data_IF_190156495101
#
_entry.id   IF_190156495101
#
_cell.length_a   1.000
_cell.length_b   1.000
_cell.length_c   1.000
_cell.angle_alpha   90.00
_cell.angle_beta   90.00
_cell.angle_gamma   90.00
#
_symmetry.space_group_name_H-M   'P 1'
#
loop_
_entity.id
_entity.type
_entity.pdbx_description
1 polymer ?
#
# COMPACT_ATOMS: atom_id res chain seq x y z
N UNK A 1 15.71 -10.52 -7.26
CA UNK A 1 15.40 -11.09 -8.80
C UNK A 1 15.88 -10.45 -10.15
N UNK A 2 16.86 -9.97 -9.83
CA UNK A 2 17.86 -9.23 -11.15
C UNK A 2 18.93 -10.44 -11.70
N UNK A 3 19.00 -11.50 -10.69
CA UNK A 3 20.13 -12.58 -10.93
C UNK A 3 19.64 -13.53 -12.08
N UNK A 4 20.79 -13.93 -12.85
CA UNK A 4 20.40 -15.13 -14.43
C UNK A 4 19.93 -16.21 -13.38
N UNK A 5 19.47 -17.29 -14.49
CA UNK A 5 18.29 -18.17 -13.57
C UNK A 5 19.34 -19.23 -13.21
N UNK A 6 20.54 -19.36 -13.60
CA UNK A 6 21.44 -20.29 -12.78
C UNK A 6 21.60 -20.19 -11.61
N UNK A 7 22.38 -18.81 -11.53
CA UNK A 7 22.17 -18.27 -9.73
C UNK A 7 21.11 -18.22 -9.18
N UNK A 8 19.59 -18.29 -9.64
CA UNK A 8 18.49 -18.10 -9.07
C UNK A 8 18.11 -19.90 -8.42
N UNK A 9 18.70 -20.86 -9.86
CA UNK A 9 18.23 -22.36 -8.95
C UNK A 9 19.69 -22.80 -7.50
N UNK A 10 20.82 -21.91 -7.71
CA UNK A 10 21.66 -22.43 -7.08
C UNK A 10 21.57 -21.88 -5.79
N UNK A 11 21.06 -20.73 -6.16
CA UNK A 11 20.93 -19.86 -4.32
C UNK A 11 19.56 -20.60 -3.24
N UNK A 12 18.39 -21.14 -4.52
CA UNK A 12 17.38 -21.53 -3.84
C UNK A 12 17.87 -22.98 -3.39
N UNK A 13 18.57 -23.91 -3.77
CA UNK A 13 19.13 -24.95 -3.46
C UNK A 13 19.79 -24.77 -2.03
N UNK A 14 20.87 -23.74 -2.36
CA UNK A 14 21.91 -23.37 -0.86
C UNK A 14 20.35 -23.00 0.23
N UNK A 15 19.52 -22.03 0.43
CA UNK A 15 18.32 -21.61 0.70
C UNK A 15 17.32 -22.88 1.51
N UNK A 16 17.52 -24.01 0.73
CA UNK A 16 16.72 -25.00 0.88
C UNK A 16 16.87 -25.88 2.03
N UNK A 17 18.41 -25.35 2.70
CA UNK A 17 19.11 -25.64 3.73
C UNK A 17 18.27 -25.36 5.31
N UNK A 18 18.13 -23.99 5.07
CA UNK A 18 18.07 -23.31 6.28
C UNK A 18 16.89 -23.04 5.97
N UNK A 19 15.81 -22.66 5.37
CA UNK A 19 14.56 -21.70 4.93
C UNK A 19 13.78 -23.01 4.52
N UNK A 20 12.24 -22.92 4.92
CA UNK A 20 11.10 -24.29 4.36
C UNK A 20 11.24 -24.20 3.05
N UNK A 21 11.38 -25.31 2.40
CA UNK A 21 11.51 -25.86 1.33
C UNK A 21 10.53 -25.41 0.17
N UNK A 22 8.80 -25.39 0.90
CA UNK A 22 7.85 -24.82 0.15
C UNK A 22 7.86 -23.17 -0.26
N UNK A 23 8.52 -22.38 0.83
CA UNK A 23 8.73 -21.06 0.25
C UNK A 23 9.57 -21.07 -0.78
N UNK A 24 10.98 -21.63 -0.58
CA UNK A 24 11.35 -21.39 -1.55
C UNK A 24 12.01 -22.08 -2.86
N UNK A 25 10.85 -22.81 -2.81
CA UNK A 25 9.77 -23.79 -4.35
C UNK A 25 9.27 -22.96 -5.06
N UNK A 26 8.47 -22.14 -4.64
CA UNK A 26 7.62 -20.91 -4.72
C UNK A 26 8.41 -19.81 -5.29
N UNK A 27 8.80 -19.07 -4.50
CA UNK A 27 10.46 -18.03 -4.67
C UNK A 27 10.84 -18.28 -5.92
N UNK A 28 11.28 -19.85 -6.49
CA UNK A 28 11.99 -20.19 -7.20
C UNK A 28 10.56 -20.41 -8.64
N UNK A 29 10.27 -20.93 -8.70
CA UNK A 29 8.96 -20.55 -9.54
C UNK A 29 8.28 -19.12 -10.53
N UNK A 30 8.47 -18.29 -9.08
CA UNK A 30 8.06 -17.16 -9.63
C UNK A 30 9.40 -16.69 -10.02
N UNK A 31 10.54 -16.63 -9.43
CA UNK A 31 11.86 -15.95 -10.33
C UNK A 31 11.99 -16.66 -11.65
N UNK A 32 12.19 -17.77 -11.87
CA UNK A 32 12.09 -18.39 -13.53
C UNK A 32 11.57 -18.28 -14.03
N UNK A 33 10.01 -18.07 -14.23
CA UNK A 33 9.15 -18.06 -14.78
C UNK A 33 8.78 -16.26 -15.74
N UNK A 34 9.10 -16.01 -16.82
CA UNK A 34 9.36 -14.44 -16.73
C UNK A 34 7.93 -13.80 -17.08
N UNK A 35 6.97 -14.24 -16.32
CA UNK A 35 5.63 -13.39 -16.51
C UNK A 35 5.66 -13.42 -15.23
N UNK A 36 5.95 -13.98 -14.38
CA UNK A 36 5.77 -13.98 -12.93
C UNK A 36 7.09 -13.35 -12.24
N UNK A 37 7.68 -13.28 -12.88
CA UNK A 37 9.52 -12.75 -12.64
C UNK A 37 9.31 -10.63 -12.77
N UNK A 38 8.37 -10.19 -13.94
CA UNK A 38 8.32 -8.69 -14.14
C UNK A 38 7.07 -8.39 -12.60
N UNK A 39 6.66 -9.22 -11.68
CA UNK A 39 5.93 -8.48 -10.26
C UNK A 39 6.67 -8.42 -9.98
N UNK A 40 7.89 -9.29 -9.50
CA UNK A 40 9.11 -9.89 -8.65
C UNK A 40 9.74 -8.79 -8.92
N UNK A 41 10.47 -8.28 -9.77
CA UNK A 41 11.14 -7.43 -10.71
C UNK A 41 10.82 -5.76 -9.79
N UNK A 42 9.28 -5.51 -9.63
CA UNK A 42 9.02 -4.33 -9.78
C UNK A 42 8.58 -3.88 -8.36
N UNK A 43 8.05 -5.20 -7.63
CA UNK A 43 8.22 -5.42 -6.46
C UNK A 43 9.41 -4.73 -5.29
N UNK A 44 10.49 -5.48 -6.05
CA UNK A 44 12.08 -5.16 -5.22
C UNK A 44 12.20 -3.71 -5.32
N UNK A 45 13.51 -3.64 -6.13
CA UNK A 45 14.20 -2.35 -6.24
C UNK A 45 14.69 -2.27 -7.48
N UNK A 46 13.40 -2.35 -8.72
CA UNK A 46 13.81 -1.60 -9.80
C UNK A 46 14.28 -0.40 -10.02
N UNK A 47 15.98 -0.74 -10.94
CA UNK A 47 16.77 0.46 -11.02
C UNK A 47 17.80 0.99 -10.41
N UNK A 48 17.84 0.25 -8.87
CA UNK A 48 18.97 0.50 -7.87
C UNK A 48 19.68 -0.41 -8.41
N UNK A 49 20.98 0.24 -7.88
CA UNK A 49 22.52 -0.42 -8.64
C UNK A 49 22.42 -1.29 -7.43
N UNK A 50 23.64 -2.48 -8.18
CA UNK A 50 23.78 -3.41 -6.98
C UNK A 50 24.71 -3.40 -5.94
N UNK A 51 24.99 -2.30 -5.51
CA UNK A 51 25.99 -1.77 -4.74
C UNK A 51 24.89 -1.29 -3.87
N UNK A 52 23.92 -1.05 -3.90
CA UNK A 52 22.96 0.02 -2.90
C UNK A 52 21.66 -0.72 -2.71
N UNK A 53 21.53 -2.16 -3.26
CA UNK A 53 20.51 -2.86 -3.00
C UNK A 53 20.86 -3.34 -1.38
N UNK A 54 21.77 -3.95 -0.82
CA UNK A 54 22.22 -4.58 0.48
C UNK A 54 21.97 -3.48 1.81
N UNK A 55 22.45 -2.01 1.37
CA UNK A 55 22.60 -1.16 2.03
C UNK A 55 20.84 -0.54 2.31
N UNK A 56 19.86 -0.98 1.28
CA UNK A 56 18.85 -0.26 1.43
C UNK A 56 17.85 -1.58 1.93
N UNK A 57 18.17 -2.93 1.71
CA UNK A 57 18.22 -3.92 3.00
C UNK A 57 18.04 -3.88 4.15
N UNK A 58 19.07 -3.89 4.54
CA UNK A 58 19.71 -3.88 6.05
C UNK A 58 18.99 -2.40 6.46
N UNK A 59 18.76 -1.66 5.41
CA UNK A 59 18.16 0.03 6.21
C UNK A 59 16.83 -0.61 6.48
N UNK A 60 15.87 -0.81 5.92
CA UNK A 60 15.03 -1.27 6.20
C UNK A 60 14.73 -2.11 7.25
N UNK A 61 15.79 -2.87 7.32
CA UNK A 61 15.87 -3.55 8.86
C UNK A 61 16.17 -2.98 10.22
N UNK A 62 17.24 -2.13 9.96
CA UNK A 62 18.22 -2.02 11.07
C UNK A 62 17.89 -0.38 11.52
N UNK A 63 17.28 0.30 10.26
CA UNK A 63 17.07 1.51 10.66
C UNK A 63 15.93 2.55 9.82
N UNK A 64 14.80 1.65 9.62
CA UNK A 64 13.33 2.00 9.12
C UNK A 64 13.21 3.60 9.34
N UNK A 65 13.27 4.61 10.18
CA UNK A 65 13.47 6.02 9.66
C UNK A 65 14.17 6.36 8.93
N UNK A 66 15.33 5.93 8.77
CA UNK A 66 16.33 6.48 7.95
C UNK A 66 15.75 6.05 6.31
N UNK A 67 14.64 5.79 5.55
CA UNK A 67 14.30 5.24 4.06
C UNK A 67 13.75 6.77 3.73
N UNK A 68 12.80 7.06 4.77
CA UNK A 68 12.32 8.32 3.60
C UNK A 68 13.19 9.71 3.90
N UNK A 69 14.64 9.40 4.16
CA UNK A 69 15.93 10.43 4.48
C UNK A 69 17.15 9.80 3.23
N UNK A 70 16.62 9.13 2.33
CA UNK A 70 17.54 8.72 1.16
C UNK A 70 17.46 9.51 0.18
N UNK A 71 18.45 9.21 -0.48
CA UNK A 71 18.72 10.46 -1.85
C UNK A 71 17.69 9.72 -2.65
N UNK A 72 16.89 11.11 -3.74
CA UNK A 72 16.84 10.65 -5.31
C UNK A 72 17.40 9.45 -5.47
N UNK A 73 19.00 10.42 -5.63
CA UNK A 73 20.07 9.92 -6.65
C UNK A 73 20.69 8.25 -6.56
N UNK A 74 20.17 7.48 -5.09
CA UNK A 74 20.24 6.35 -5.14
C UNK A 74 19.26 5.42 -4.53
N UNK A 75 17.93 6.19 -4.61
CA UNK A 75 16.13 5.65 -4.44
C UNK A 75 15.72 6.27 -5.00
N UNK A 76 15.23 6.03 -5.68
CA UNK A 76 13.81 7.06 -6.56
C UNK A 76 12.53 6.02 -7.40
N UNK A 77 12.02 6.94 -7.60
CA UNK A 77 10.46 6.27 -8.38
C UNK A 77 9.88 4.99 -7.48
N UNK A 78 9.43 4.32 -8.05
CA UNK A 78 9.06 3.30 -7.61
C UNK A 78 9.71 2.38 -6.38
N UNK A 79 11.17 2.10 -6.86
CA UNK A 79 12.02 1.42 -5.76
C UNK A 79 11.82 2.30 -4.33
N UNK A 80 11.78 3.57 -4.49
CA UNK A 80 11.65 4.40 -3.38
C UNK A 80 10.59 4.13 -2.69
N UNK A 81 9.20 4.14 -3.79
CA UNK A 81 7.79 3.91 -2.99
C UNK A 81 7.39 2.29 -2.42
N UNK A 82 8.66 1.10 -2.87
CA UNK A 82 8.74 0.10 -2.68
C UNK A 82 9.14 0.10 -1.16
N UNK A 83 10.77 0.82 -1.18
CA UNK A 83 11.28 0.91 0.46
C UNK A 83 10.34 1.46 1.21
N UNK A 84 9.68 2.40 0.91
CA UNK A 84 8.90 3.44 1.84
C UNK A 84 7.43 2.19 2.59
N UNK A 85 6.64 1.66 1.49
CA UNK A 85 6.01 0.65 2.11
C UNK A 85 6.20 -0.57 2.40
N UNK A 86 7.26 -0.90 2.64
CA UNK A 86 8.48 -2.19 3.29
C UNK A 86 8.13 -1.44 4.57
N UNK A 87 8.90 -0.13 5.10
CA UNK A 87 9.13 0.05 6.50
C UNK A 87 7.50 0.52 7.12
N UNK A 88 6.69 0.74 6.04
CA UNK A 88 5.31 1.69 6.80
C UNK A 88 4.73 0.64 8.41
N UNK A 89 5.10 -0.63 8.15
CA UNK A 89 4.18 -1.27 9.27
C UNK A 89 5.36 -0.87 10.83
N UNK A 90 6.46 -0.95 10.03
CA UNK A 90 7.62 -0.57 11.67
C UNK A 90 7.19 1.25 11.68
N UNK A 91 6.82 1.86 11.26
CA UNK A 91 6.61 3.01 11.38
C UNK A 91 5.35 3.77 11.50
N UNK A 92 4.19 2.54 11.62
CA UNK A 92 3.17 2.91 11.96
C UNK A 92 2.31 3.42 13.39
N UNK A 93 3.68 3.24 14.13
CA UNK A 93 3.24 4.20 15.56
C UNK A 93 3.70 5.23 15.60
N UNK A 94 4.52 5.61 14.54
CA UNK A 94 4.80 7.10 14.87
C UNK A 94 3.66 8.11 14.61
N UNK A 95 3.99 9.21 14.97
CA UNK A 95 2.62 10.40 14.97
C UNK A 95 1.85 10.36 13.78
N UNK A 96 0.71 10.93 13.44
CA UNK A 96 -0.04 11.07 12.32
C UNK A 96 0.60 11.92 10.74
N UNK A 97 1.59 13.36 11.19
CA UNK A 97 2.05 13.72 10.75
C UNK A 97 3.18 12.46 10.26
N UNK A 98 3.90 12.15 10.65
CA UNK A 98 4.91 11.28 10.04
C UNK A 98 4.07 10.03 9.02
N UNK A 99 2.95 9.64 9.84
CA UNK A 99 2.30 8.43 8.37
C UNK A 99 1.78 9.38 7.15
N UNK A 100 1.55 10.43 7.82
CA UNK A 100 0.99 11.15 6.64
C UNK A 100 2.02 11.88 5.33
N UNK A 101 3.28 12.06 5.46
CA UNK A 101 4.60 12.44 5.17
C UNK A 101 5.12 11.10 4.59
N UNK A 102 4.89 9.78 4.97
CA UNK A 102 5.20 8.66 4.06
C UNK A 102 3.76 8.19 3.20
N UNK A 103 2.88 8.41 3.64
CA UNK A 103 1.84 8.01 2.55
C UNK A 103 1.82 8.96 1.34
N UNK A 104 2.07 10.51 1.57
CA UNK A 104 2.49 11.58 0.45
C UNK A 104 3.67 11.16 -0.70
N UNK A 105 5.09 10.53 0.21
CA UNK A 105 5.97 10.57 -0.37
C UNK A 105 6.03 9.18 -1.23
N UNK A 106 5.30 7.92 -0.57
CA UNK A 106 4.94 6.84 -1.51
C UNK A 106 4.28 6.94 -2.48
N UNK A 107 2.83 8.00 -2.83
CA UNK A 107 2.42 8.27 -3.48
C UNK A 107 3.65 9.22 -4.77
N UNK A 108 3.97 9.88 -4.30
CA UNK A 108 4.73 10.87 -5.31
C UNK A 108 6.13 10.14 -5.95
N UNK A 109 6.71 9.30 -5.03
CA UNK A 109 7.45 8.70 -6.12
C UNK A 109 6.84 7.97 -6.95
N UNK A 110 6.22 7.14 -6.72
CA UNK A 110 5.04 6.04 -7.60
C UNK A 110 5.03 6.92 -8.79
N UNK A 111 4.05 7.97 -8.70
CA UNK A 111 4.21 8.52 -9.92
C UNK A 111 5.06 9.55 -10.59
N UNK A 112 6.51 9.72 -10.09
CA UNK A 112 7.67 9.92 -10.56
C UNK A 112 7.90 9.21 -12.09
N UNK A 113 8.01 7.98 -12.47
CA UNK A 113 8.34 7.42 -13.32
C UNK A 113 7.18 6.71 -13.88
N UNK A 114 7.63 6.55 -15.86
CA UNK A 114 6.70 6.55 -16.57
C UNK A 114 6.98 4.81 -16.50
N UNK A 115 5.54 4.32 -17.62
CA UNK A 115 6.06 3.08 -17.37
C UNK A 115 6.62 2.47 -18.81
N UNK A 116 7.05 3.24 -19.30
CA UNK A 116 8.09 3.13 -20.59
C UNK A 116 9.39 3.39 -19.94
N UNK A 117 9.90 4.50 -18.95
CA UNK A 117 10.72 4.27 -18.15
C UNK A 117 11.32 2.95 -17.29
N UNK A 118 10.42 2.64 -17.07
CA UNK A 118 10.24 1.48 -16.17
C UNK A 118 10.85 0.18 -16.96
N UNK A 119 9.88 0.51 -17.88
CA UNK A 119 10.15 -1.33 -19.26
C UNK A 119 11.57 -0.88 -19.54
N UNK A 120 12.19 -0.26 -19.70
CA UNK A 120 13.59 0.25 -19.97
C UNK A 120 14.35 -0.28 -19.29
N UNK A 121 14.14 -0.14 -17.65
CA UNK A 121 14.74 -0.45 -16.55
C UNK A 121 15.17 -2.14 -16.28
N UNK A 122 14.03 -2.06 -16.59
CA UNK A 122 13.49 -4.15 -16.46
C UNK A 122 14.16 -4.97 -17.30
N UNK A 123 14.08 -4.29 -18.74
CA UNK A 123 14.78 -4.86 -19.92
C UNK A 123 15.98 -4.96 -19.41
N UNK A 124 16.96 -3.57 -19.77
CA UNK A 124 17.98 -3.73 -19.23
C UNK A 124 18.43 -4.76 -18.53
N UNK A 125 18.11 -4.97 -17.16
CA UNK A 125 18.51 -5.44 -16.17
C UNK A 125 18.40 -7.14 -16.48
N UNK A 126 17.07 -7.34 -17.19
CA UNK A 126 17.23 -8.99 -17.78
C UNK A 126 18.05 -9.61 -19.21
N UNK A 127 18.79 -8.17 -19.78
CA UNK A 127 19.57 -8.36 -20.74
C UNK A 127 20.87 -8.92 -19.74
N UNK A 128 21.03 -7.85 -19.18
CA UNK A 128 22.38 -8.54 -18.54
C UNK A 128 22.58 -9.53 -17.43
N UNK A 129 20.98 -10.06 -16.99
CA UNK A 129 21.09 -11.74 -16.54
C UNK A 129 20.73 -12.86 -17.56
N UNK A 130 20.61 -12.44 -18.75
CA UNK A 130 20.06 -13.46 -20.38
C UNK A 130 18.56 -13.93 -19.61
N UNK A 131 18.12 -13.04 -19.56
CA UNK A 131 16.66 -13.28 -19.41
C UNK A 131 16.15 -12.33 -20.67
N UNK A 132 14.59 -13.48 -21.07
CA UNK A 132 13.88 -12.32 -22.25
C UNK A 132 13.69 -11.08 -21.76
N UNK A 133 13.66 -10.17 -22.61
CA UNK A 133 12.97 -8.65 -22.51
C UNK A 133 11.45 -8.66 -22.85
N UNK A 134 10.54 -7.73 -21.45
CA UNK A 134 9.18 -7.33 -21.53
C UNK A 134 9.00 -7.02 -23.03
N UNK A 135 8.18 -7.74 -23.97
CA UNK A 135 7.84 -7.60 -25.22
C UNK A 135 6.34 -7.04 -25.31
N UNK A 136 5.58 -6.65 -24.48
CA UNK A 136 4.33 -6.25 -24.04
C UNK A 136 4.18 -5.16 -23.44
N UNK A 137 4.28 -4.02 -23.31
CA UNK A 137 4.00 -2.80 -22.55
C UNK A 137 2.79 -2.82 -21.60
N UNK A 138 1.85 -3.27 -22.36
CA UNK A 138 0.22 -3.62 -21.70
C UNK A 138 0.66 -4.40 -20.46
N UNK A 139 1.64 -5.52 -20.36
CA UNK A 139 2.04 -6.48 -19.19
C UNK A 139 2.62 -5.25 -17.86
N UNK A 140 3.18 -4.23 -18.28
CA UNK A 140 4.12 -3.39 -17.22
C UNK A 140 2.96 -2.74 -16.81
N UNK A 141 2.20 -2.11 -17.26
CA UNK A 141 0.97 -1.57 -16.83
C UNK A 141 -0.25 -2.25 -15.50
N UNK A 142 -0.14 -3.86 -16.39
CA UNK A 142 -0.71 -4.59 -15.47
C UNK A 142 -0.03 -4.26 -14.31
N UNK A 143 0.66 -5.07 -14.36
CA UNK A 143 1.76 -5.37 -12.84
C UNK A 143 1.98 -3.92 -11.86
N UNK A 144 1.74 -2.92 -12.14
CA UNK A 144 1.91 -1.64 -11.88
C UNK A 144 0.63 -1.40 -11.14
N UNK A 145 -0.32 -1.80 -11.60
CA UNK A 145 -1.64 -1.87 -11.32
C UNK A 145 -1.86 -2.36 -10.13
N UNK A 146 -1.32 -3.52 -10.10
CA UNK A 146 -1.04 -4.81 -8.88
C UNK A 146 -0.17 -4.39 -7.79
N UNK A 147 0.61 -3.94 -8.21
CA UNK A 147 1.53 -3.69 -6.73
C UNK A 147 0.75 -2.04 -6.49
N UNK A 148 0.15 -1.19 -6.93
CA UNK A 148 -0.51 -0.15 -6.08
C UNK A 148 -1.81 -0.31 -5.47
N UNK A 149 -2.71 -1.35 -5.95
CA UNK A 149 -3.40 -2.50 -5.06
C UNK A 149 -2.43 -2.60 -4.06
N UNK A 150 -1.33 -3.49 -3.99
CA UNK A 150 -0.87 -3.92 -2.66
C UNK A 150 -0.20 -2.88 -2.00
N UNK A 151 -0.28 -1.42 -2.30
CA UNK A 151 0.34 -0.57 -1.49
C UNK A 151 -0.98 0.45 -0.65
N UNK A 152 -1.96 0.66 -1.57
CA UNK A 152 -3.12 1.07 -0.60
C UNK A 152 -3.81 -0.38 -0.02
N UNK A 153 -3.37 -1.44 0.14
CA UNK A 153 -3.94 -2.39 1.18
C UNK A 153 -3.13 -2.57 2.35
N UNK A 154 -1.73 -2.05 2.24
CA UNK A 154 -0.88 -2.02 2.94
C UNK A 154 -0.91 -0.49 3.98
N UNK A 155 -1.04 0.32 3.54
CA UNK A 155 -1.67 1.49 3.67
C UNK A 155 -2.79 1.39 4.93
N UNK A 156 -4.23 1.08 4.33
CA UNK A 156 -5.22 0.44 4.79
C UNK A 156 -4.93 -0.31 6.31
N UNK A 157 -4.51 -1.33 6.04
CA UNK A 157 -3.94 -2.19 7.52
C UNK A 157 -3.13 -1.11 8.21
N UNK A 158 -2.68 -0.41 8.00
CA UNK A 158 -1.96 0.31 9.17
C UNK A 158 -2.65 1.58 9.50
N UNK A 159 -3.70 2.53 8.73
CA UNK A 159 -4.30 2.66 9.11
C UNK A 159 -5.61 1.88 10.29
N UNK A 160 -6.24 1.42 10.48
CA UNK A 160 -6.77 0.62 10.30
C UNK A 160 -6.75 0.17 12.10
N UNK A 161 -5.06 0.22 12.31
CA UNK A 161 -4.97 -0.08 13.44
C UNK A 161 -5.13 0.97 14.41
N UNK A 162 -5.41 2.35 13.78
CA UNK A 162 -5.41 3.60 14.59
C UNK A 162 -6.58 3.73 14.83
N UNK A 163 -6.76 5.07 16.01
CA UNK A 163 -7.92 5.30 16.33
C UNK A 163 -8.64 6.30 15.20
N UNK A 164 -10.07 6.42 14.74
CA UNK A 164 -10.54 6.94 14.30
C UNK A 164 -10.42 8.51 13.35
N UNK A 165 -9.73 9.35 15.45
CA UNK A 165 -9.67 10.70 15.12
C UNK A 165 -7.98 10.72 14.44
N UNK A 166 -6.93 9.54 14.30
CA UNK A 166 -5.42 10.02 14.18
C UNK A 166 -6.17 9.23 12.66
N UNK A 167 -6.95 8.73 12.00
CA UNK A 167 -6.80 8.30 10.59
C UNK A 167 -7.29 9.74 9.37
N UNK A 168 -8.42 10.37 10.46
CA UNK A 168 -8.77 12.12 9.78
C UNK A 168 -7.67 12.53 10.25
N UNK A 169 -6.79 12.88 11.10
CA UNK A 169 -5.95 13.86 11.10
C UNK A 169 -4.37 13.21 10.34
N UNK A 170 -4.36 12.20 10.30
CA UNK A 170 -3.61 11.94 8.93
C UNK A 170 -4.19 11.77 7.34
N UNK A 171 -5.13 12.06 7.08
CA UNK A 171 -5.95 12.01 5.56
C UNK A 171 -5.95 13.58 5.13
N UNK A 172 -6.32 14.45 6.30
CA UNK A 172 -6.27 15.69 6.30
C UNK A 172 -4.90 16.22 6.17
N UNK A 173 -3.85 15.78 6.45
CA UNK A 173 -2.14 16.19 6.36
C UNK A 173 -2.11 15.97 5.13
N UNK A 174 -2.34 14.22 4.90
CA UNK A 174 -1.95 13.84 2.90
C UNK A 174 -2.70 14.99 2.24
N UNK A 175 -4.12 15.29 2.26
CA UNK A 175 -4.86 16.54 1.68
C UNK A 175 -3.78 17.81 1.47
N UNK A 176 -3.14 18.41 2.73
CA UNK A 176 -2.32 19.62 3.10
C UNK A 176 -0.96 19.12 2.12
N UNK A 177 -0.37 18.17 2.12
CA UNK A 177 0.62 18.06 1.47
C UNK A 177 0.58 18.23 -0.48
N UNK A 178 -0.84 17.50 -0.70
CA UNK A 178 -1.56 17.61 -1.89
C UNK A 178 -1.78 18.83 -2.51
N UNK A 179 -2.30 20.10 -1.44
CA UNK A 179 -2.67 21.27 -1.50
C UNK A 179 -1.00 22.17 -2.19
N UNK A 180 0.05 21.81 -1.15
CA UNK A 180 0.93 22.53 -1.33
C UNK A 180 2.12 22.08 -2.60
N UNK A 181 2.02 20.82 -2.54
CA UNK A 181 2.69 19.90 -3.78
C UNK A 181 2.13 20.56 -5.21
N UNK A 182 0.84 20.69 -5.27
CA UNK A 182 0.23 21.01 -6.41
C UNK A 182 0.25 22.31 -6.90
N UNK A 183 0.66 23.54 -5.97
CA UNK A 183 0.87 24.65 -6.10
C UNK A 183 2.68 24.58 -6.18
N UNK A 184 3.32 23.62 -6.04
CA UNK A 184 5.15 24.06 -6.63
C UNK A 184 4.90 23.39 -7.90
N UNK A 185 4.37 22.39 -8.41
CA UNK A 185 4.42 21.41 -9.53
C UNK A 185 3.59 21.66 -10.25
N UNK A 186 3.40 22.76 -11.58
CA UNK A 186 2.68 22.51 -12.77
C UNK A 186 1.92 21.57 -13.59
N UNK A 187 2.21 20.17 -12.94
CA UNK A 187 1.84 18.98 -13.06
C UNK A 187 -0.20 18.96 -12.44
N UNK A 188 -0.84 19.46 -12.83
CA UNK A 188 -2.06 19.06 -12.48
C UNK A 188 -2.85 18.35 -12.21
N UNK A 189 -1.83 16.92 -11.59
CA UNK A 189 -2.60 15.71 -11.73
C UNK A 189 -2.50 15.63 -10.43
N UNK A 190 -3.58 14.52 -9.37
CA UNK A 190 -3.51 13.84 -8.36
C UNK A 190 -2.92 12.56 -8.62
N UNK A 191 -1.97 12.32 -7.44
CA UNK A 191 -1.23 10.99 -7.54
C UNK A 191 -2.34 9.54 -7.58
N UNK A 192 -1.95 8.89 -8.73
CA UNK A 192 -2.72 7.51 -8.86
C UNK A 192 -3.17 6.45 -7.41
N UNK A 193 -1.87 6.86 -6.76
CA UNK A 193 -1.87 6.07 -5.44
C UNK A 193 -2.99 6.77 -4.47
N UNK A 194 -3.08 8.06 -4.24
CA UNK A 194 -3.59 8.62 -3.70
C UNK A 194 -5.47 8.51 -4.03
N UNK A 195 -5.65 8.64 -5.51
CA UNK A 195 -7.00 8.61 -5.61
C UNK A 195 -7.23 7.15 -5.39
N UNK A 196 -6.59 5.80 -5.61
CA UNK A 196 -6.96 4.31 -5.39
C UNK A 196 -6.96 4.24 -4.23
N UNK A 197 -6.18 5.02 -3.36
CA UNK A 197 -6.57 4.85 -1.40
C UNK A 197 -7.65 5.53 -0.86
N UNK A 198 -8.57 6.55 -2.07
CA UNK A 198 -9.63 7.83 -1.35
C UNK A 198 -10.79 6.56 -2.25
N UNK A 199 -10.27 5.99 -2.97
CA UNK A 199 -11.56 5.09 -3.72
C UNK A 199 -12.09 3.83 -2.99
N UNK A 200 -10.86 3.28 -2.21
CA UNK A 200 -11.19 2.25 -1.07
C UNK A 200 -11.76 2.24 -0.05
N UNK A 201 -11.58 3.85 0.24
CA UNK A 201 -12.19 4.44 1.88
C UNK A 201 -14.27 4.85 1.21
N UNK A 202 -14.21 5.49 0.48
CA UNK A 202 -14.82 5.41 -0.66
C UNK A 202 -16.26 4.34 -0.52
N UNK A 203 -15.36 3.16 -1.01
CA UNK A 203 -16.68 1.58 -1.64
C UNK A 203 -16.51 0.89 -0.21
N UNK A 204 -15.46 1.24 1.21
CA UNK A 204 -15.88 1.01 2.42
C UNK A 204 -17.20 1.71 2.89
N UNK A 205 -16.97 3.09 2.52
CA UNK A 205 -18.19 3.70 3.54
C UNK A 205 -19.67 3.43 3.00
N UNK A 206 -19.50 3.39 1.58
CA UNK A 206 -20.97 2.67 0.73
C UNK A 206 -21.37 1.12 1.71
N UNK A 207 -20.37 0.68 1.52
CA UNK A 207 -20.56 -0.91 2.60
C UNK A 207 -21.05 -0.74 3.92
N UNK A 208 -20.63 0.00 4.44
CA UNK A 208 -21.30 0.83 6.08
C UNK A 208 -22.57 1.54 5.98
N UNK A 209 -22.85 2.05 5.14
CA UNK A 209 -24.58 2.71 4.76
C UNK A 209 -25.22 1.85 4.45
N UNK A 210 -25.28 0.51 3.93
CA UNK A 210 -25.80 -0.69 3.65
C UNK A 210 -26.40 -1.35 5.13
N UNK A 211 -25.04 -1.81 5.36
CA UNK A 211 -24.93 -2.51 6.52
C UNK A 211 -25.45 -1.88 8.06
N UNK A 212 -25.57 -0.79 7.84
CA UNK A 212 -25.67 0.29 8.95
C UNK A 212 -27.61 0.27 8.88
N UNK A 213 -28.35 0.47 7.55
CA UNK A 213 -29.77 0.47 7.05
C UNK A 213 -30.35 -0.34 6.95
N UNK A 214 -29.51 -2.07 6.84
CA UNK A 214 -29.81 -3.23 7.67
C UNK A 214 -30.17 -3.84 9.04
N UNK A 215 -28.97 -3.07 9.69
CA UNK A 215 -28.74 -3.26 11.03
C UNK A 215 -29.63 -2.74 12.13
N UNK A 216 -30.29 -1.63 11.60
CA UNK A 216 -30.78 -0.25 12.20
C UNK A 216 -32.73 -1.11 11.99
N UNK A 217 -32.54 -1.28 10.46
CA UNK A 217 -33.63 -2.23 9.95
C UNK A 217 -34.45 -3.59 11.05
N UNK A 218 -33.59 -4.28 11.26
CA UNK A 218 -32.80 -5.47 12.49
C UNK A 218 -33.33 -5.13 13.45
N UNK A 219 -32.56 -4.39 14.36
CA UNK A 219 -32.95 -3.82 15.18
C UNK A 219 -33.91 -3.31 15.89
N UNK A 220 -34.61 -2.05 14.70
CA UNK A 220 -35.99 -1.88 14.96
C UNK A 220 -37.37 -2.85 15.57
N UNK A 221 -37.26 -4.09 14.60
CA UNK A 221 -37.96 -4.50 14.53
C UNK A 221 -37.79 -5.74 15.82
N UNK A 222 -36.74 -5.99 16.45
CA UNK A 222 -36.24 -6.73 17.58
C UNK A 222 -36.66 -5.99 19.01
N UNK A 223 -36.52 -4.91 19.08
CA UNK A 223 -36.72 -3.58 20.20
C UNK A 223 -38.29 -4.59 20.90
N UNK A 224 -39.52 -4.23 20.33
CA UNK A 224 -40.20 -4.47 21.22
C UNK A 224 -40.79 -5.60 21.75
N UNK A 225 -39.90 -6.90 21.12
CA UNK A 225 -39.79 -8.17 21.90
C UNK A 225 -39.05 -8.34 22.84
N UNK A 226 -37.82 -7.83 23.05
CA UNK A 226 -36.60 -7.82 24.00
C UNK A 226 -36.64 -7.14 25.23
N UNK A 227 -37.65 -6.43 25.13
CA UNK A 227 -37.39 -5.26 26.36
C UNK A 227 -38.10 -5.80 27.74
N UNK A 228 -37.89 -7.24 27.63
CA UNK A 228 -38.12 -8.13 29.20
C UNK A 228 -37.09 -8.90 29.71
N UNK A 229 -36.10 -8.99 29.17
CA UNK A 229 -34.61 -9.89 29.21
C UNK A 229 -33.95 -8.84 29.86
N UNK A 230 -33.31 -8.82 30.94
CA UNK A 230 -31.64 -7.89 31.08
C UNK A 230 -30.36 -8.48 30.76
N UNK A 231 -30.63 -9.58 29.90
CA UNK A 231 -29.10 -10.16 29.26
C UNK A 231 -29.10 -9.68 27.43
N UNK A 232 -30.42 -9.36 27.30
CA UNK A 232 -30.67 -8.62 26.01
C UNK A 232 -30.46 -7.66 25.97
N UNK A 233 -30.63 -6.94 26.95
CA UNK A 233 -30.45 -5.19 26.79
C UNK A 233 -28.81 -4.93 26.62
N UNK A 234 -27.75 -5.94 27.31
CA UNK A 234 -26.76 -5.68 27.52
C UNK A 234 -25.89 -5.81 26.09
N UNK A 235 -26.87 -7.04 25.48
CA UNK A 235 -26.19 -7.07 23.67
C UNK A 235 -26.54 -5.60 22.79
N UNK A 236 -27.74 -5.40 23.31
CA UNK A 236 -28.23 -4.22 22.26
C UNK A 236 -27.78 -3.20 22.79
N UNK A 237 -27.30 -2.93 23.76
CA UNK A 237 -26.40 -1.01 24.35
C UNK A 237 -24.55 -1.73 23.55
N UNK A 238 -24.20 -3.09 23.85
CA UNK A 238 -22.72 -3.22 23.00
C UNK A 238 -23.15 -3.17 21.54
N UNK A 239 -23.76 -3.56 20.83
CA UNK A 239 -24.30 -3.42 19.66
C UNK A 239 -24.16 -1.79 19.38
N UNK A 240 -25.24 -0.81 19.55
CA UNK A 240 -25.22 0.38 19.63
C UNK A 240 -23.95 0.94 19.57
N UNK A 241 -23.24 0.48 21.12
CA UNK A 241 -21.53 1.52 20.99
C UNK A 241 -21.08 1.09 19.51
N UNK A 242 -20.53 -0.05 19.25
CA UNK A 242 -20.27 -0.59 17.92
C UNK A 242 -20.22 0.06 16.86
N UNK A 243 -21.98 -0.05 17.06
CA UNK A 243 -22.82 1.14 15.54
C UNK A 243 -22.44 2.69 15.56
N UNK A 244 -22.67 3.28 17.01
CA UNK A 244 -22.22 4.44 17.14
C UNK A 244 -20.25 4.75 16.85
N UNK A 245 -19.33 3.97 16.69
CA UNK A 245 -18.19 3.65 16.65
C UNK A 245 -17.83 3.97 14.57
N UNK A 246 -19.12 3.31 13.89
CA UNK A 246 -18.91 2.87 12.61
C UNK A 246 -19.62 4.44 11.99
N UNK A 247 -20.21 4.57 12.69
CA UNK A 247 -21.19 5.71 11.84
C UNK A 247 -20.13 6.97 12.03
N UNK A 248 -19.70 7.28 13.35
CA UNK A 248 -18.18 8.55 13.07
C UNK A 248 -16.90 8.29 13.16
N UNK A 249 -17.09 6.97 12.20
CA UNK A 249 -15.76 6.53 11.22
C UNK A 249 -16.06 7.25 9.95
N UNK A 250 -17.45 6.74 9.71
CA UNK A 250 -17.90 6.73 8.26
C UNK A 250 -18.26 8.31 8.24
N UNK A 251 -19.12 8.90 9.03
CA UNK A 251 -19.16 10.50 9.12
C UNK A 251 -17.97 11.41 8.77
N UNK A 252 -16.83 10.85 9.35
CA UNK A 252 -15.44 11.33 9.56
C UNK A 252 -14.47 11.02 7.69
N UNK A 253 -14.38 10.06 7.20
CA UNK A 253 -14.85 9.54 6.09
C UNK A 253 -15.39 10.17 4.91
N UNK A 254 -16.43 10.59 4.98
CA UNK A 254 -17.27 11.46 3.85
C UNK A 254 -16.91 13.13 3.89
N UNK A 255 -16.61 13.08 5.22
CA UNK A 255 -16.06 14.60 5.16
C UNK A 255 -14.89 14.57 4.35
N UNK A 256 -13.98 13.80 4.65
CA UNK A 256 -12.42 13.45 4.10
C UNK A 256 -12.74 13.62 2.31
N UNK A 257 -13.40 12.80 1.87
CA UNK A 257 -13.63 12.77 0.55
C UNK A 257 -14.44 13.73 -0.22
N UNK A 258 -14.93 14.36 0.56
CA UNK A 258 -15.89 15.71 0.31
C UNK A 258 -14.64 16.72 0.20
N UNK A 259 -13.72 16.67 0.63
CA UNK A 259 -12.36 17.63 0.35
C UNK A 259 -11.56 17.50 -0.64
N UNK A 260 -11.68 15.75 -1.00
CA UNK A 260 -10.98 15.48 -1.99
C UNK A 260 -11.79 15.86 -3.06
N UNK A 261 -13.07 15.43 -3.40
CA UNK A 261 -13.46 15.98 -4.45
C UNK A 261 -13.83 17.46 -4.95
N UNK A 262 -13.22 18.42 -3.85
CA UNK A 262 -13.55 19.75 -4.02
C UNK A 262 -11.91 20.41 -4.67
N UNK A 263 -10.97 19.38 -4.54
CA UNK A 263 -9.26 20.11 -5.60
C UNK A 263 -9.50 19.72 -6.90
#
# INVERSE_FOLDING_TARGET
PTSPRREILEKAEEASLSVDPDLVSQCRAVLTNPAKRLEAELQFLPGVTGAVIPRVCDAIKSNPEGIPKWSEAELSGVAHSNALIAVLPALSKTNNAGMASLIWEAARSFDQQTTEELEELINKARESAHFPAVSDPDRVSEALQEIRRGYVKAINQCLDERKTADIIDTLDRVLSYVKSGTAAVSIGVFPSLLDDLMNSYEVEAQGFSEAESAAAGSLVSQIPQQSRDGAIFGVAVTLMEQLQVLVRRWKAVIGILDKFHAL
#
